data_IF_191328800044
#
_entry.id   IF_191328800044
#
_cell.length_a   1.000
_cell.length_b   1.000
_cell.length_c   1.000
_cell.angle_alpha   90.00
_cell.angle_beta   90.00
_cell.angle_gamma   90.00
#
_symmetry.space_group_name_H-M   'P 1'
#
loop_
_entity.id
_entity.type
_entity.pdbx_description
1 polymer ?
#
# COMPACT_ATOMS: atom_id res chain seq x y z
N UNK A 1 -39.82 2.39 -12.65
CA UNK A 1 -38.42 1.66 -11.39
C UNK A 1 -37.08 2.59 -12.11
N UNK A 2 -36.67 3.52 -11.20
CA UNK A 2 -35.52 4.11 -11.91
C UNK A 2 -34.54 2.54 -11.93
N UNK A 3 -33.36 2.32 -12.96
CA UNK A 3 -32.93 1.04 -12.77
C UNK A 3 -31.85 1.67 -12.05
N UNK A 4 -31.49 0.57 -11.05
CA UNK A 4 -30.12 0.52 -10.46
C UNK A 4 -29.30 0.70 -10.91
N UNK A 5 -28.16 2.37 -10.26
CA UNK A 5 -26.82 2.58 -10.72
C UNK A 5 -25.75 1.42 -10.98
N UNK A 6 -25.43 1.30 -12.42
CA UNK A 6 -24.27 0.59 -13.02
C UNK A 6 -22.79 1.35 -12.77
N UNK A 7 -21.74 -0.07 -12.70
CA UNK A 7 -20.52 0.67 -13.00
C UNK A 7 -20.07 1.79 -11.63
N UNK A 8 -20.52 1.43 -10.87
CA UNK A 8 -20.38 2.71 -9.27
C UNK A 8 -18.89 2.09 -8.97
N UNK A 9 -18.05 3.28 -9.11
CA UNK A 9 -15.93 3.23 -8.60
C UNK A 9 -15.79 4.34 -8.97
N UNK A 10 -14.13 4.66 -8.64
CA UNK A 10 -14.10 5.83 -8.37
C UNK A 10 -13.99 6.13 -10.17
N UNK A 11 -13.87 7.39 -10.13
CA UNK A 11 -14.16 8.34 -11.62
C UNK A 11 -13.22 9.66 -11.77
N UNK A 12 -12.31 9.79 -10.35
CA UNK A 12 -11.16 10.80 -10.28
C UNK A 12 -10.44 10.41 -8.91
N UNK A 13 -9.17 10.48 -9.15
CA UNK A 13 -8.32 10.16 -8.34
C UNK A 13 -7.22 11.53 -8.05
N UNK A 14 -6.49 11.59 -6.86
CA UNK A 14 -5.88 12.65 -6.64
C UNK A 14 -5.24 12.55 -5.55
N UNK A 15 -3.70 12.71 -5.73
CA UNK A 15 -3.23 12.91 -4.48
C UNK A 15 -2.37 13.95 -3.92
N UNK A 16 -2.06 14.06 -2.46
CA UNK A 16 -0.88 15.29 -1.70
C UNK A 16 -0.11 14.71 -1.33
N UNK A 17 1.28 14.64 -1.14
CA UNK A 17 2.44 14.51 -0.06
C UNK A 17 3.18 15.50 0.00
N UNK A 18 3.88 16.16 1.03
CA UNK A 18 4.48 17.50 1.24
C UNK A 18 5.40 17.41 0.24
N UNK A 19 5.92 18.52 -0.10
CA UNK A 19 7.24 18.52 -1.03
C UNK A 19 8.37 18.75 -0.39
N UNK A 20 8.74 18.18 1.17
CA UNK A 20 9.90 17.91 1.62
C UNK A 20 10.04 16.29 1.84
N UNK A 21 11.17 15.68 1.49
CA UNK A 21 11.29 14.45 1.82
C UNK A 21 12.87 14.08 2.33
N UNK A 22 13.26 13.24 3.30
CA UNK A 22 14.62 12.61 3.63
C UNK A 22 14.76 11.32 2.53
N UNK A 23 16.18 10.96 2.32
CA UNK A 23 16.22 10.27 1.83
C UNK A 23 16.98 8.39 3.03
N UNK A 24 16.35 7.75 2.19
CA UNK A 24 16.60 6.53 3.52
C UNK A 24 18.13 6.12 3.50
N UNK A 25 19.09 6.07 2.50
CA UNK A 25 19.90 5.92 2.54
C UNK A 25 20.54 7.02 3.59
N UNK A 26 20.60 8.27 3.34
CA UNK A 26 21.23 8.82 4.16
C UNK A 26 20.84 8.92 5.71
N UNK A 27 19.28 8.57 5.65
CA UNK A 27 19.06 8.20 7.31
C UNK A 27 19.83 7.23 7.90
N UNK A 28 19.95 6.32 6.88
CA UNK A 28 20.63 5.11 7.52
C UNK A 28 22.35 5.38 8.21
N UNK A 29 22.80 6.71 7.47
CA UNK A 29 24.05 6.99 8.24
C UNK A 29 23.85 7.68 9.03
N UNK A 30 23.00 8.68 9.02
CA UNK A 30 22.74 9.25 10.38
C UNK A 30 22.13 8.72 11.44
N UNK A 31 21.41 7.66 11.63
CA UNK A 31 21.04 6.96 12.43
C UNK A 31 21.69 5.84 13.55
N UNK A 32 23.13 5.70 12.18
CA UNK A 32 24.39 5.22 12.48
C UNK A 32 23.63 3.52 12.30
N UNK A 33 22.98 3.06 11.61
CA UNK A 33 22.40 1.84 11.33
C UNK A 33 23.18 1.12 9.99
N UNK A 34 23.25 -0.77 10.03
CA UNK A 34 23.63 -0.37 8.89
C UNK A 34 23.34 -0.56 7.63
N UNK A 35 23.75 -0.46 6.44
CA UNK A 35 23.54 -0.14 5.12
C UNK A 35 22.38 -0.79 4.31
N UNK A 36 21.17 -0.61 4.21
CA UNK A 36 20.30 -1.18 3.55
C UNK A 36 19.12 -1.86 4.36
N UNK A 37 19.42 -1.06 5.86
CA UNK A 37 18.74 -1.51 6.58
C UNK A 37 17.14 -1.14 6.81
N UNK A 38 17.07 0.35 6.03
CA UNK A 38 15.35 0.76 5.51
C UNK A 38 15.34 0.81 3.95
N UNK A 39 16.37 1.25 3.43
CA UNK A 39 16.26 0.73 1.67
C UNK A 39 16.14 -0.43 0.81
N UNK A 40 16.43 -1.80 1.74
CA UNK A 40 16.23 -3.14 1.64
C UNK A 40 15.19 -3.83 2.55
N UNK A 41 16.04 -3.67 3.87
CA UNK A 41 14.90 -4.19 4.85
C UNK A 41 13.84 -3.68 4.95
N UNK A 42 13.30 -2.11 4.95
CA UNK A 42 11.50 -2.05 4.76
C UNK A 42 11.65 -2.02 3.22
N UNK A 43 12.53 -1.47 2.44
CA UNK A 43 12.25 -1.59 0.77
C UNK A 43 11.77 0.40 0.20
N UNK A 44 12.42 0.84 1.39
CA UNK A 44 12.11 2.79 1.32
C UNK A 44 13.30 3.41 0.52
N UNK A 45 12.90 4.34 0.07
CA UNK A 45 13.60 5.46 -0.60
C UNK A 45 13.96 6.73 -0.22
N UNK A 46 12.67 7.18 -0.08
CA UNK A 46 12.37 8.37 0.58
C UNK A 46 11.44 8.43 1.42
N UNK A 47 10.99 9.50 2.37
CA UNK A 47 10.11 9.63 3.39
C UNK A 47 9.48 10.91 3.06
N UNK A 48 8.72 10.97 2.85
CA UNK A 48 7.67 12.68 2.86
C UNK A 48 7.63 12.82 4.25
N UNK A 49 7.04 14.04 4.28
CA UNK A 49 7.18 14.41 6.10
C UNK A 49 6.75 15.81 6.15
N UNK A 50 6.18 16.40 6.89
CA UNK A 50 5.67 17.54 7.22
C UNK A 50 6.20 18.48 8.56
N UNK A 51 6.46 19.46 8.10
CA UNK A 51 6.85 20.43 9.48
C UNK A 51 5.55 20.89 10.46
N UNK A 52 5.72 21.72 11.05
CA UNK A 52 4.39 22.56 11.67
C UNK A 52 3.41 23.39 11.27
N UNK A 53 4.03 23.42 10.02
CA UNK A 53 2.47 24.13 9.06
C UNK A 53 1.58 23.18 8.15
N UNK A 54 1.97 21.73 8.47
CA UNK A 54 0.79 21.00 7.86
C UNK A 54 0.18 19.69 8.92
N UNK A 55 -0.90 19.86 8.99
CA UNK A 55 -1.80 19.34 10.08
C UNK A 55 -1.67 17.77 10.42
N UNK A 56 -1.43 17.02 11.41
CA UNK A 56 -2.35 16.17 11.81
C UNK A 56 -2.78 15.80 13.23
N UNK A 57 -3.81 15.16 13.59
CA UNK A 57 -4.50 14.80 14.68
C UNK A 57 -3.86 14.03 16.10
N UNK A 58 -2.99 13.36 15.60
CA UNK A 58 -2.29 12.49 16.50
C UNK A 58 -0.95 12.30 15.98
N UNK A 59 0.64 12.31 16.96
CA UNK A 59 1.65 12.44 16.91
C UNK A 59 2.63 10.97 17.10
N UNK A 60 2.35 10.30 18.11
CA UNK A 60 3.21 9.25 18.60
C UNK A 60 2.07 8.22 18.82
N UNK A 61 1.81 6.50 18.23
CA UNK A 61 1.25 5.89 18.31
C UNK A 61 2.37 4.52 19.12
N UNK A 62 1.29 3.94 20.07
CA UNK A 62 2.04 2.72 20.95
C UNK A 62 2.26 1.74 19.92
N UNK A 63 3.20 1.26 19.38
CA UNK A 63 3.37 -0.04 18.49
C UNK A 63 4.23 -0.78 19.01
N UNK A 64 3.50 -2.21 18.78
CA UNK A 64 4.15 -3.50 18.94
C UNK A 64 4.60 -4.23 17.84
N UNK A 65 6.08 -4.05 17.08
CA UNK A 65 6.44 -4.42 15.82
C UNK A 65 6.59 -5.56 15.75
N UNK A 66 6.73 -6.61 16.18
CA UNK A 66 6.72 -8.19 16.02
C UNK A 66 4.63 -8.25 16.32
N UNK A 67 4.13 -8.01 17.10
CA UNK A 67 2.87 -8.49 16.73
C UNK A 67 1.94 -7.89 15.57
N UNK A 68 2.54 -6.51 15.50
CA UNK A 68 1.71 -5.18 14.56
C UNK A 68 1.86 -6.12 13.15
N UNK A 69 3.06 -7.04 12.83
CA UNK A 69 3.04 -7.10 11.52
C UNK A 69 2.16 -8.92 11.61
N UNK A 70 1.82 -9.33 12.83
CA UNK A 70 1.56 -10.80 12.69
C UNK A 70 0.25 -10.52 12.44
N UNK A 71 -0.50 -9.42 13.10
CA UNK A 71 -1.56 -9.05 12.90
C UNK A 71 -2.13 -8.95 11.48
N UNK A 72 -0.97 -8.06 10.72
CA UNK A 72 -1.62 -7.75 9.36
C UNK A 72 -1.27 -9.32 8.49
N UNK A 73 -0.47 -9.92 8.73
CA UNK A 73 -0.32 -11.03 7.97
C UNK A 73 -1.69 -11.95 8.33
N UNK A 74 -1.92 -12.55 9.48
CA UNK A 74 -3.31 -12.77 9.94
C UNK A 74 -4.61 -12.39 9.34
N UNK A 75 -4.54 -10.89 9.13
CA UNK A 75 -5.72 -10.29 7.99
C UNK A 75 -5.64 -10.66 6.73
N UNK A 76 -4.48 -10.70 5.99
CA UNK A 76 -4.24 -11.51 4.63
C UNK A 76 -4.82 -12.57 4.36
N UNK A 77 -4.32 -13.58 5.33
CA UNK A 77 -5.17 -14.60 5.35
C UNK A 77 -6.37 -14.47 5.50
N UNK A 78 -7.37 -14.15 6.51
CA UNK A 78 -8.51 -13.70 6.53
C UNK A 78 -9.32 -13.92 5.43
N UNK A 79 -9.06 -12.32 4.80
CA UNK A 79 -9.50 -11.74 4.31
C UNK A 79 -9.41 -12.32 2.99
N UNK A 80 -8.22 -13.23 2.13
CA UNK A 80 -8.42 -13.77 0.79
C UNK A 80 -8.93 -14.89 0.96
N UNK A 81 -9.18 -15.84 2.14
CA UNK A 81 -10.20 -16.97 2.36
C UNK A 81 -11.54 -16.07 2.25
N UNK A 82 -11.97 -15.10 2.92
CA UNK A 82 -13.17 -14.59 2.92
C UNK A 82 -13.55 -14.66 1.31
N UNK A 83 -12.36 -13.79 0.36
CA UNK A 83 -12.76 -13.26 -1.06
C UNK A 83 -13.11 -14.88 -2.13
N UNK A 84 -11.71 -15.99 -1.64
CA UNK A 84 -12.12 -16.79 -2.23
C UNK A 84 -13.13 -17.61 -1.98
N UNK A 85 -13.78 -18.04 -1.03
CA UNK A 85 -15.18 -18.06 -0.22
C UNK A 85 -16.15 -17.50 -1.25
N UNK A 86 -16.24 -16.42 -1.40
CA UNK A 86 -17.34 -15.28 -2.03
C UNK A 86 -17.44 -15.36 -3.47
N UNK A 87 -16.01 -15.82 -3.62
CA UNK A 87 -15.09 -16.29 -5.67
C UNK A 87 -16.56 -17.73 -5.94
N UNK A 88 -16.07 -18.47 -4.76
CA UNK A 88 -16.90 -19.72 -5.30
C UNK A 88 -18.26 -19.83 -5.15
N UNK A 89 -18.97 -19.23 -4.39
CA UNK A 89 -20.35 -19.17 -4.05
C UNK A 89 -20.73 -18.46 -5.35
N UNK A 90 -20.07 -17.49 -6.11
CA UNK A 90 -20.76 -16.63 -7.10
C UNK A 90 -20.58 -17.57 -8.60
N UNK A 91 -19.33 -18.62 -7.98
CA UNK A 91 -19.42 -19.36 -9.21
C UNK A 91 -20.02 -20.78 -9.84
N UNK A 92 -20.94 -20.94 -8.16
CA UNK A 92 -21.70 -21.88 -8.18
C UNK A 92 -23.02 -21.44 -8.44
N UNK A 93 -23.52 -19.92 -8.49
CA UNK A 93 -24.30 -19.60 -8.92
C UNK A 93 -24.34 -19.32 -10.44
N UNK A 94 -23.51 -19.35 -10.91
CA UNK A 94 -23.27 -18.92 -12.48
C UNK A 94 -23.48 -20.08 -13.51
N UNK A 95 -23.05 -21.38 -12.65
CA UNK A 95 -22.96 -22.68 -12.89
C UNK A 95 -23.95 -23.40 -12.97
N UNK A 96 -25.20 -22.69 -12.14
CA UNK A 96 -26.54 -23.03 -12.26
C UNK A 96 -27.35 -22.90 -13.49
N UNK A 97 -26.98 -22.34 -14.25
CA UNK A 97 -27.16 -21.78 -15.73
C UNK A 97 -26.41 -22.63 -17.05
N UNK A 98 -25.04 -23.18 -16.64
CA UNK A 98 -24.36 -24.18 -17.67
C UNK A 98 -24.49 -25.47 -17.70
N UNK A 99 -24.98 -26.36 -18.67
CA UNK A 99 -24.82 -27.63 -18.83
C UNK A 99 -23.71 -27.41 -19.49
N UNK A 100 -22.41 -28.48 -19.57
CA UNK A 100 -21.08 -28.45 -20.58
C UNK A 100 -19.84 -29.02 -20.18
N UNK A 101 -19.25 -30.06 -20.10
CA UNK A 101 -18.22 -30.27 -20.26
C UNK A 101 -16.87 -28.90 -20.54
N UNK A 102 -16.17 -28.73 -19.41
CA UNK A 102 -14.98 -27.94 -19.64
C UNK A 102 -14.18 -28.92 -19.26
N UNK A 103 -13.47 -29.92 -19.21
CA UNK A 103 -11.74 -30.68 -18.77
C UNK A 103 -11.09 -29.51 -18.61
N UNK A 104 -10.92 -29.14 -17.05
CA UNK A 104 -9.71 -28.03 -16.96
C UNK A 104 -8.52 -28.98 -17.59
N UNK A 105 -7.93 -28.18 -18.54
CA UNK A 105 -6.57 -27.98 -18.97
C UNK A 105 -6.14 -28.36 -17.58
N UNK A 106 -5.04 -28.90 -17.20
CA UNK A 106 -3.82 -29.01 -15.93
C UNK A 106 -3.26 -27.38 -15.68
N UNK A 107 -4.12 -26.64 -15.56
CA UNK A 107 -3.01 -24.96 -15.75
C UNK A 107 -2.30 -25.24 -14.56
N UNK A 108 -0.99 -24.39 -14.67
CA UNK A 108 -0.55 -24.33 -13.64
C UNK A 108 -0.64 -23.04 -12.99
N UNK A 109 -2.17 -22.48 -13.03
CA UNK A 109 -3.06 -21.24 -12.82
C UNK A 109 -3.09 -21.57 -11.43
N UNK A 110 -3.31 -20.76 -10.05
CA UNK A 110 -4.00 -20.32 -9.14
C UNK A 110 -4.94 -19.39 -8.76
N UNK A 111 -5.49 -19.96 -7.40
CA UNK A 111 -7.11 -18.11 -7.00
C UNK A 111 -6.01 -17.34 -7.26
N UNK A 112 -4.83 -16.55 -7.25
CA UNK A 112 -3.93 -15.96 -7.26
C UNK A 112 -4.11 -15.07 -8.41
N UNK A 113 -4.08 -15.87 -9.63
CA UNK A 113 -3.89 -15.73 -10.80
C UNK A 113 -5.03 -15.15 -11.56
N UNK A 114 -6.31 -14.51 -10.53
CA UNK A 114 -7.56 -13.84 -10.87
C UNK A 114 -6.91 -12.35 -11.18
N UNK A 115 -6.05 -12.01 -10.40
CA UNK A 115 -5.53 -10.49 -10.10
C UNK A 115 -4.68 -10.54 -11.25
N UNK A 116 -4.81 -9.26 -11.99
CA UNK A 116 -3.90 -8.58 -12.52
C UNK A 116 -2.75 -7.59 -12.28
N UNK A 117 -3.48 -7.38 -11.10
CA UNK A 117 -2.55 -6.02 -10.54
C UNK A 117 -3.08 -6.27 -9.37
N UNK A 118 -2.14 -6.14 -8.14
CA UNK A 118 -2.37 -5.94 -6.75
C UNK A 118 -2.04 -4.58 -5.99
N UNK A 119 -3.16 -3.93 -5.23
CA UNK A 119 -2.43 -2.36 -4.47
C UNK A 119 -2.77 -3.05 -2.51
N UNK A 120 -1.72 -2.85 -2.30
CA UNK A 120 -2.06 -3.27 -0.85
C UNK A 120 -1.45 -1.91 0.26
N UNK A 121 -2.16 -1.70 1.51
CA UNK A 121 -2.05 -1.26 2.73
C UNK A 121 -0.15 -1.36 2.77
N UNK A 122 0.61 -0.27 2.54
CA UNK A 122 2.33 -0.31 2.76
C UNK A 122 2.66 0.54 4.07
N UNK A 123 2.66 0.34 4.76
CA UNK A 123 3.45 0.56 5.57
C UNK A 123 4.93 0.02 5.53
N UNK A 124 5.51 -0.77 4.91
CA UNK A 124 6.27 -1.14 4.49
C UNK A 124 6.28 -1.84 2.73
N UNK A 125 7.56 -1.43 2.08
CA UNK A 125 7.58 -2.12 0.73
C UNK A 125 7.56 -3.99 1.33
N UNK A 126 8.90 -4.17 1.89
CA UNK A 126 9.21 -4.79 2.19
C UNK A 126 8.10 -6.08 2.74
N UNK A 127 7.19 -5.39 3.74
CA UNK A 127 5.85 -6.63 3.79
C UNK A 127 4.76 -6.61 2.59
N UNK A 128 4.21 -6.15 1.82
CA UNK A 128 3.66 -5.74 0.73
C UNK A 128 4.28 -7.00 -0.31
N UNK A 129 5.84 -7.17 -0.25
CA UNK A 129 6.35 -8.45 -0.83
C UNK A 129 6.18 -9.76 0.03
N UNK A 130 6.29 -9.35 1.05
CA UNK A 130 6.18 -10.76 2.19
C UNK A 130 4.64 -11.24 1.96
N UNK A 131 3.61 -10.10 1.90
CA UNK A 131 2.06 -10.43 1.87
C UNK A 131 1.63 -10.71 0.67
N UNK A 132 2.40 -10.67 -0.40
CA UNK A 132 2.15 -11.08 -1.66
C UNK A 132 2.23 -12.42 -1.83
N UNK A 133 3.65 -12.81 -1.24
CA UNK A 133 3.92 -14.59 -1.36
C UNK A 133 2.79 -15.43 -0.44
N UNK A 134 2.73 -14.79 0.74
CA UNK A 134 1.59 -14.88 2.15
C UNK A 134 0.47 -15.41 0.68
N UNK A 135 -0.17 -14.50 0.09
CA UNK A 135 -1.36 -15.31 -0.81
C UNK A 135 -1.82 -16.21 -1.83
N UNK A 136 0.03 -16.94 -2.16
CA UNK A 136 0.11 -17.55 -3.00
C UNK A 136 0.57 -18.78 -1.87
N UNK A 137 0.83 -18.60 -0.23
CA UNK A 137 1.38 -19.68 0.45
C UNK A 137 -0.32 -20.03 0.76
N UNK A 138 -1.25 -19.41 0.52
CA UNK A 138 -3.09 -19.69 0.95
C UNK A 138 -2.95 -20.57 0.19
N UNK A 139 -3.04 -20.33 -1.07
CA UNK A 139 -3.64 -21.35 -2.48
C UNK A 139 -2.36 -22.54 -2.28
N UNK A 140 -1.22 -22.73 -2.51
CA UNK A 140 -0.55 -23.90 -1.54
C UNK A 140 -1.37 -24.73 -0.69
N UNK A 141 -1.60 -24.24 -0.07
CA UNK A 141 -2.67 -24.65 1.39
C UNK A 141 -3.88 -25.41 1.09
N UNK A 142 -4.59 -24.72 0.04
CA UNK A 142 -5.73 -25.38 -0.66
C UNK A 142 -5.56 -26.08 -1.28
N UNK A 143 -4.12 -26.18 -2.35
CA UNK A 143 -4.13 -27.05 -3.02
C UNK A 143 -2.72 -27.38 -3.75
N UNK A 144 -2.00 -28.07 -2.39
CA UNK A 144 -0.67 -28.16 -2.43
C UNK A 144 -0.06 -29.62 -3.62
N UNK A 145 -0.77 -30.43 -3.78
CA UNK A 145 -0.66 -31.18 -5.13
C UNK A 145 -0.65 -30.69 -6.75
N UNK A 146 -0.96 -29.30 -6.75
CA UNK A 146 -1.40 -28.24 -8.00
C UNK A 146 -0.02 -28.13 -8.40
N UNK A 147 0.56 -28.32 -10.21
CA UNK A 147 1.43 -28.24 -10.79
C UNK A 147 2.20 -27.12 -9.96
N UNK A 148 1.36 -25.94 -9.90
CA UNK A 148 2.75 -24.81 -9.69
C UNK A 148 3.38 -24.95 -8.53
N UNK A 149 3.27 -26.04 -7.48
CA UNK A 149 3.84 -26.30 -6.28
C UNK A 149 4.53 -27.71 -6.60
N UNK A 150 4.68 -28.35 -7.05
CA UNK A 150 5.99 -29.44 -7.27
C UNK A 150 7.24 -29.69 -7.06
N UNK A 151 7.90 -27.91 -6.69
CA UNK A 151 8.69 -27.90 -6.21
C UNK A 151 9.01 -27.26 -4.65
N UNK A 152 7.80 -27.28 -4.66
CA UNK A 152 7.49 -26.68 -2.70
C UNK A 152 7.89 -27.85 -1.65
N UNK A 153 8.74 -27.65 -0.37
CA UNK A 153 8.52 -29.44 0.62
C UNK A 153 7.26 -29.20 1.26
N UNK A 154 7.74 -30.34 1.43
CA UNK A 154 5.97 -30.92 1.96
C UNK A 154 5.65 -30.11 3.37
N UNK A 155 6.82 -30.53 4.29
CA UNK A 155 7.33 -29.76 5.51
C UNK A 155 6.04 -28.35 5.99
N UNK A 156 6.37 -27.93 4.91
CA UNK A 156 6.05 -26.58 4.44
C UNK A 156 4.16 -26.50 4.54
N UNK A 157 3.29 -27.36 4.51
CA UNK A 157 2.22 -27.92 4.37
C UNK A 157 1.40 -27.74 5.92
N UNK A 158 2.47 -28.15 6.76
CA UNK A 158 2.15 -29.10 7.94
C UNK A 158 2.57 -28.11 9.32
N UNK A 159 3.30 -27.21 8.69
CA UNK A 159 3.32 -25.93 9.47
C UNK A 159 2.34 -25.62 10.48
N UNK A 160 2.62 -25.57 11.86
CA UNK A 160 1.69 -24.84 12.58
C UNK A 160 1.23 -23.16 12.17
N UNK A 161 0.52 -22.80 12.21
CA UNK A 161 0.03 -21.79 11.85
C UNK A 161 0.90 -20.30 12.44
N UNK A 162 0.86 -20.32 13.75
CA UNK A 162 1.40 -19.42 14.30
C UNK A 162 2.84 -19.32 13.76
N UNK A 163 3.60 -20.23 13.73
CA UNK A 163 5.05 -20.60 13.16
C UNK A 163 4.90 -19.65 12.03
N UNK A 164 3.98 -19.91 10.86
CA UNK A 164 3.96 -20.01 9.65
C UNK A 164 3.99 -18.10 9.32
N UNK A 165 3.59 -17.73 10.29
CA UNK A 165 3.50 -15.90 10.19
C UNK A 165 5.18 -15.51 9.96
N UNK A 166 5.72 -16.25 10.89
CA UNK A 166 7.06 -15.48 10.86
C UNK A 166 8.13 -16.15 10.45
N UNK A 167 7.63 -17.80 10.21
CA UNK A 167 8.92 -18.68 9.54
C UNK A 167 9.88 -18.37 8.49
N UNK A 168 10.87 -18.37 8.32
CA UNK A 168 12.65 -17.83 7.18
C UNK A 168 11.65 -18.80 5.67
N UNK A 169 11.68 -19.90 6.45
CA UNK A 169 11.58 -21.10 5.13
C UNK A 169 10.30 -20.73 4.49
N UNK A 170 9.55 -20.68 4.99
CA UNK A 170 8.39 -20.10 4.10
C UNK A 170 8.53 -18.72 3.51
N UNK A 171 8.41 -17.37 4.19
CA UNK A 171 8.84 -16.51 3.59
C UNK A 171 9.93 -16.38 2.45
N UNK A 172 10.89 -17.08 2.25
CA UNK A 172 12.01 -17.28 1.53
C UNK A 172 11.42 -18.23 0.38
N UNK A 173 10.72 -19.07 0.85
CA UNK A 173 10.31 -20.50 -0.46
C UNK A 173 9.57 -19.33 -1.41
N UNK A 174 8.01 -19.21 -0.56
CA UNK A 174 7.08 -18.04 -1.48
C UNK A 174 7.13 -16.81 -1.98
N UNK A 175 8.49 -16.16 -1.23
CA UNK A 175 9.18 -15.00 -2.15
C UNK A 175 9.66 -15.09 -2.98
N UNK A 176 10.42 -16.35 -3.41
CA UNK A 176 10.75 -16.76 -4.12
C UNK A 176 10.40 -17.10 -5.41
N UNK A 177 8.63 -17.73 -5.59
CA UNK A 177 8.07 -18.61 -6.19
C UNK A 177 7.39 -17.72 -6.81
N UNK A 178 7.04 -16.08 -5.89
CA UNK A 178 6.44 -14.98 -6.64
C UNK A 178 6.96 -13.47 -7.11
N UNK A 179 8.72 -14.42 -7.05
CA UNK A 179 9.29 -12.53 -7.52
C UNK A 179 8.92 -12.58 -8.79
N UNK A 180 9.34 -13.12 -10.16
CA UNK A 180 8.65 -12.42 -11.44
C UNK A 180 6.75 -11.79 -11.16
N UNK A 181 6.30 -12.55 -10.85
CA UNK A 181 4.77 -12.35 -10.50
C UNK A 181 4.58 -10.77 -9.83
N UNK A 182 5.47 -10.76 -8.16
CA UNK A 182 5.68 -9.31 -8.06
C UNK A 182 5.94 -8.55 -8.61
N UNK A 183 7.11 -8.72 -9.58
CA UNK A 183 7.45 -7.31 -10.75
C UNK A 183 6.73 -7.18 -11.35
N UNK A 184 5.39 -8.02 -12.07
CA UNK A 184 4.73 -7.74 -13.05
C UNK A 184 3.29 -7.11 -12.26
N UNK A 185 2.94 -7.30 -11.24
CA UNK A 185 1.22 -7.41 -10.50
C UNK A 185 1.65 -6.59 -9.53
N UNK A 186 2.77 -6.33 -8.70
CA UNK A 186 2.71 -5.76 -7.55
C UNK A 186 3.58 -4.26 -7.35
N UNK A 187 5.11 -4.34 -8.23
CA UNK A 187 6.13 -3.66 -8.10
C UNK A 187 5.60 -2.41 -8.85
N UNK A 188 4.58 -2.66 -9.98
CA UNK A 188 3.88 -0.62 -10.43
C UNK A 188 2.98 -0.40 -9.09
N UNK A 189 2.77 -1.13 -8.40
CA UNK A 189 1.82 -0.34 -7.46
C UNK A 189 2.61 0.09 -5.82
N UNK A 190 3.59 -0.04 -6.35
CA UNK A 190 4.43 0.45 -5.14
C UNK A 190 5.49 2.07 -4.93
N UNK A 191 5.29 2.09 -6.31
CA UNK A 191 6.01 3.59 -5.91
C UNK A 191 5.54 4.64 -5.50
N UNK A 192 4.62 5.14 -5.19
CA UNK A 192 4.42 5.77 -3.58
C UNK A 192 4.84 5.55 -2.12
N UNK A 193 4.11 4.47 -2.24
CA UNK A 193 4.46 3.82 -0.98
C UNK A 193 6.53 3.95 -0.78
N UNK A 194 7.10 3.65 -1.78
CA UNK A 194 8.45 3.87 -1.14
C UNK A 194 9.07 4.84 -1.25
N UNK A 195 7.98 6.28 -2.25
CA UNK A 195 8.92 7.23 -2.39
C UNK A 195 8.62 8.46 -1.06
N UNK A 196 7.17 7.98 -0.56
CA UNK A 196 6.80 8.64 0.18
C UNK A 196 6.73 8.30 1.91
N UNK A 197 6.99 6.68 1.65
CA UNK A 197 6.56 6.19 3.13
C UNK A 197 5.52 5.86 3.80
N UNK A 198 4.67 5.55 4.68
CA UNK A 198 3.84 5.09 5.27
C UNK A 198 2.49 6.55 5.40
N UNK A 199 1.90 6.22 4.54
CA UNK A 199 0.48 7.25 4.38
C UNK A 199 -0.49 7.03 5.21
N UNK A 200 -0.38 6.01 6.09
CA UNK A 200 -1.81 5.34 6.77
C UNK A 200 -2.95 5.04 5.96
N UNK A 201 -3.85 5.56 5.96
CA UNK A 201 -5.38 5.46 5.31
C UNK A 201 -5.25 6.03 3.81
N UNK A 202 -4.45 6.91 3.53
CA UNK A 202 -4.01 7.29 2.27
C UNK A 202 -2.95 5.82 1.81
N UNK A 203 -2.44 5.24 1.73
CA UNK A 203 -1.41 3.78 1.97
C UNK A 203 -1.92 3.23 0.63
N UNK A 204 -2.90 2.31 1.03
CA UNK A 204 -3.14 1.31 -0.18
C UNK A 204 -3.73 2.25 -1.57
N UNK A 205 -4.51 3.53 -1.36
CA UNK A 205 -5.02 4.46 -2.64
C UNK A 205 -3.52 5.24 -3.32
N UNK A 206 -2.50 5.37 -2.61
CA UNK A 206 -0.89 5.62 -2.83
C UNK A 206 -0.60 4.43 -3.55
N UNK A 207 -1.14 3.51 -3.47
CA UNK A 207 -0.45 2.38 -4.29
C UNK A 207 -1.24 2.17 -5.47
N UNK A 208 -2.81 2.55 -5.27
CA UNK A 208 -3.57 2.52 -6.63
C UNK A 208 -2.92 3.58 -7.36
N UNK A 209 -2.51 4.82 -7.36
CA UNK A 209 -1.71 6.00 -7.81
C UNK A 209 -1.24 5.55 -8.39
N UNK A 210 0.08 4.86 -7.71
CA UNK A 210 0.83 4.44 -8.67
C UNK A 210 1.21 3.21 -9.65
N UNK A 211 -0.09 2.41 -9.67
CA UNK A 211 -0.57 1.92 -10.77
C UNK A 211 -0.91 2.81 -11.76
N UNK A 212 -1.91 3.22 -11.58
CA UNK A 212 -2.41 4.30 -12.53
C UNK A 212 -1.08 5.43 -13.59
N UNK A 213 -0.13 5.82 -12.45
CA UNK A 213 0.99 6.23 -13.40
C UNK A 213 2.05 5.31 -13.73
N UNK A 214 2.09 3.87 -13.73
CA UNK A 214 3.26 3.55 -14.08
C UNK A 214 2.85 2.49 -15.30
N UNK A 215 1.42 2.05 -15.09
CA UNK A 215 0.65 1.26 -16.54
C UNK A 215 0.06 2.04 -17.52
N UNK A 216 0.79 1.91 -18.42
CA UNK A 216 -0.99 3.31 -19.71
C UNK A 216 -1.95 2.18 -19.21
N UNK A 217 -3.28 3.79 -19.94
CA UNK A 217 -4.72 2.98 -19.68
C UNK A 217 -4.96 2.07 -20.60
N UNK A 218 -4.21 1.50 -21.77
CA UNK A 218 -4.74 0.80 -22.89
C UNK A 218 -4.66 -0.48 -21.87
N UNK A 219 -3.39 -0.91 -21.44
CA UNK A 219 -3.11 -2.18 -20.99
C UNK A 219 -3.78 -2.22 -19.80
N UNK A 220 -4.51 -1.24 -19.06
CA UNK A 220 -5.23 -1.15 -17.63
C UNK A 220 -6.68 -1.49 -18.02
N UNK A 221 -7.19 -1.26 -19.06
CA UNK A 221 -8.61 -1.65 -19.59
C UNK A 221 -9.22 -2.85 -19.46
N UNK A 222 -10.16 -3.42 -18.49
CA UNK A 222 -10.46 -4.73 -18.48
C UNK A 222 -10.06 -5.60 -17.36
N UNK A 223 -8.82 -4.89 -16.79
CA UNK A 223 -7.93 -5.91 -15.76
C UNK A 223 -8.74 -5.60 -14.29
N UNK A 224 -7.94 -6.66 -13.71
CA UNK A 224 -8.68 -6.64 -12.08
C UNK A 224 -7.82 -6.41 -11.38
N UNK A 225 -8.41 -5.36 -10.28
CA UNK A 225 -7.23 -4.82 -9.48
C UNK A 225 -7.57 -5.41 -7.89
N UNK A 226 -6.79 -6.24 -7.27
CA UNK A 226 -7.18 -6.64 -5.95
C UNK A 226 -6.68 -5.16 -5.00
N UNK A 227 -7.21 -5.51 -4.16
CA UNK A 227 -6.94 -3.99 -3.21
C UNK A 227 -7.31 -4.49 -1.65
N UNK A 228 -6.18 -4.54 -0.94
CA UNK A 228 -5.94 -5.20 0.94
C UNK A 228 -6.10 -4.21 1.24
N UNK A 229 -6.90 -3.83 2.01
CA UNK A 229 -6.77 -2.35 3.20
C UNK A 229 -6.52 -2.71 3.97
N UNK A 230 -5.78 -2.24 5.19
CA UNK A 230 -5.39 -2.86 6.62
C UNK A 230 -5.37 -1.17 7.31
N UNK A 231 -6.35 -1.56 8.84
CA UNK A 231 -5.89 -0.80 9.77
C UNK A 231 -5.96 -1.78 11.16
N UNK A 232 -4.67 -1.07 12.13
CA UNK A 232 -4.58 -1.58 13.10
C UNK A 232 -5.63 -1.60 14.65
N UNK A 233 -6.04 -2.64 15.18
CA UNK A 233 -7.06 -2.52 15.93
C UNK A 233 -7.92 -4.32 16.03
N UNK A 234 -8.16 -4.71 15.06
CA UNK A 234 -7.79 -4.29 13.92
C UNK A 234 -8.95 -4.34 13.22
N UNK A 235 -9.21 -3.70 11.46
CA UNK A 235 -10.05 -3.66 10.60
C UNK A 235 -9.27 -3.89 9.26
N UNK A 236 -9.68 -5.15 8.64
CA UNK A 236 -9.36 -5.24 7.42
C UNK A 236 -10.43 -5.68 5.98
N UNK A 237 -10.10 -5.60 4.83
CA UNK A 237 -10.20 -5.76 3.48
C UNK A 237 -9.77 -6.37 2.82
N UNK A 238 -9.91 -6.90 1.54
CA UNK A 238 -9.71 -7.58 0.54
C UNK A 238 -10.94 -7.28 -0.06
N UNK A 239 -11.09 -6.40 -1.24
CA UNK A 239 -11.86 -6.11 -2.68
C UNK A 239 -11.19 -5.83 -4.12
N UNK A 240 -12.00 -6.51 -4.95
CA UNK A 240 -11.18 -6.05 -6.23
C UNK A 240 -11.98 -5.04 -7.00
N UNK A 241 -11.31 -4.08 -8.00
CA UNK A 241 -12.21 -3.52 -8.90
C UNK A 241 -11.47 -3.71 -10.47
N UNK A 242 -12.60 -3.66 -11.52
CA UNK A 242 -12.57 -3.88 -12.55
C UNK A 242 -12.35 -2.55 -13.26
N UNK A 243 -11.11 -2.56 -14.41
CA UNK A 243 -11.33 -1.37 -14.91
C UNK A 243 -11.87 -0.85 -16.24
N UNK A 244 -13.21 0.02 -15.77
CA UNK A 244 -14.03 0.00 -16.81
C UNK A 244 -13.89 0.78 -18.32
N UNK A 245 -13.11 1.57 -18.00
CA UNK A 245 -12.44 2.51 -19.14
C UNK A 245 -11.15 3.32 -18.73
N UNK A 246 -10.77 4.38 -19.87
CA UNK A 246 -9.64 4.87 -20.03
C UNK A 246 -9.91 5.45 -18.48
N UNK A 247 -8.35 5.67 -18.08
CA UNK A 247 -7.44 6.30 -16.88
C UNK A 247 -6.83 6.85 -17.46
N UNK A 248 -6.66 7.28 -18.46
CA UNK A 248 -5.71 8.33 -19.09
C UNK A 248 -5.67 9.74 -18.36
N UNK A 249 -7.13 10.15 -18.04
CA UNK A 249 -7.27 11.21 -17.41
C UNK A 249 -6.96 11.38 -15.83
N UNK A 250 -7.20 10.30 -15.06
CA UNK A 250 -6.63 10.45 -13.33
C UNK A 250 -4.91 10.51 -13.50
N UNK A 251 -4.09 9.44 -14.62
CA UNK A 251 -2.85 9.35 -14.65
C UNK A 251 -2.65 10.99 -14.96
N UNK A 252 -2.75 11.40 -15.81
CA UNK A 252 -2.44 12.43 -16.41
C UNK A 252 -2.77 14.27 -15.59
N UNK A 253 -3.54 14.11 -14.68
CA UNK A 253 -4.31 14.23 -13.22
C UNK A 253 -3.00 14.29 -12.55
N UNK A 254 -2.68 13.35 -12.07
CA UNK A 254 -1.86 12.76 -11.04
C UNK A 254 -0.74 13.49 -10.91
N UNK A 255 -0.18 13.87 -12.06
CA UNK A 255 1.30 14.01 -13.01
C UNK A 255 2.67 13.37 -11.74
N UNK A 256 2.29 11.85 -11.47
CA UNK A 256 2.90 11.78 -10.13
C UNK A 256 4.46 11.99 -10.37
N UNK A 257 5.33 11.60 -11.61
CA UNK A 257 6.59 11.13 -11.73
C UNK A 257 7.37 12.62 -11.25
N UNK A 258 6.67 13.86 -12.08
CA UNK A 258 6.75 15.32 -11.85
C UNK A 258 6.83 15.83 -10.39
N UNK A 259 5.72 15.10 -9.96
CA UNK A 259 5.76 15.81 -8.33
C UNK A 259 6.59 14.99 -7.55
N UNK A 260 7.00 13.47 -7.97
CA UNK A 260 7.52 13.20 -6.68
C UNK A 260 9.20 13.54 -6.89
N UNK A 261 9.27 13.87 -8.29
CA UNK A 261 10.96 14.47 -8.65
C UNK A 261 11.02 15.96 -8.29
N UNK A 262 9.98 17.18 -8.21
CA UNK A 262 9.57 18.51 -7.63
C UNK A 262 9.78 18.75 -6.15
N UNK A 263 9.91 17.14 -5.51
CA UNK A 263 10.34 17.09 -4.45
C UNK A 263 11.88 17.85 -3.84
N UNK A 264 11.44 18.68 -3.00
CA UNK A 264 13.08 18.99 -1.84
C UNK A 264 13.04 17.74 -1.29
N UNK A 265 14.86 17.26 -1.24
CA UNK A 265 15.31 16.48 -0.91
C UNK A 265 16.05 17.04 0.45
N UNK A 266 16.10 17.02 1.81
CA UNK A 266 16.50 17.72 2.33
C UNK A 266 17.65 16.84 3.77
N UNK A 267 18.84 17.11 4.09
CA UNK A 267 19.37 16.22 5.49
C UNK A 267 18.73 16.09 6.50
N UNK A 268 18.88 14.41 6.70
CA UNK A 268 18.65 13.91 8.00
C UNK A 268 18.29 14.95 9.00
N UNK A 269 19.49 15.61 9.69
CA UNK A 269 19.36 16.92 10.58
C UNK A 269 17.88 17.97 10.29
N UNK A 270 17.39 18.21 8.93
CA UNK A 270 16.29 18.99 8.61
C UNK A 270 15.01 18.13 9.30
N UNK A 271 15.13 17.20 8.66
CA UNK A 271 14.11 15.47 9.56
C UNK A 271 13.73 16.20 11.00
N UNK A 272 14.92 15.60 11.59
CA UNK A 272 14.74 16.14 13.04
C UNK A 272 14.35 16.85 13.51
N UNK A 273 14.87 17.81 12.87
CA UNK A 273 14.40 19.60 13.85
C UNK A 273 13.08 19.61 13.11
N UNK A 274 12.32 19.24 11.95
CA UNK A 274 10.91 19.47 11.83
C UNK A 274 10.39 18.36 12.61
N UNK A 275 10.71 17.24 12.89
CA UNK A 275 10.03 16.13 14.00
C UNK A 275 10.06 16.83 15.04
N UNK A 276 10.67 17.50 16.01
CA UNK A 276 10.84 18.65 17.16
C UNK A 276 10.09 19.86 16.94
N UNK A 277 9.53 20.63 15.92
CA UNK A 277 8.69 20.95 15.27
C UNK A 277 7.58 20.77 15.90
N UNK A 278 7.38 20.13 14.99
CA UNK A 278 5.68 19.11 15.12
C UNK A 278 5.46 18.93 16.30
N UNK A 279 6.40 18.12 17.37
CA UNK A 279 6.54 17.75 18.80
C UNK A 279 6.09 19.51 19.83
N UNK A 280 6.94 20.17 19.18
CA UNK A 280 6.18 21.25 20.31
C UNK A 280 5.05 21.80 19.94
N UNK A 281 4.18 21.68 18.51
CA UNK A 281 3.34 22.41 18.51
C UNK A 281 1.97 21.42 18.66
N UNK A 282 2.32 20.32 18.95
CA UNK A 282 1.16 19.23 19.43
C UNK A 282 0.42 19.58 20.66
N UNK A 283 -0.88 19.81 19.92
CA UNK A 283 -2.34 20.29 21.27
C UNK A 283 -1.42 21.78 21.66
N UNK A 284 -0.93 22.74 21.24
CA UNK A 284 -1.06 23.70 21.55
C UNK A 284 -2.15 25.33 21.13
N UNK A 285 -2.24 25.65 22.00
CA UNK A 285 -3.33 26.63 21.67
C UNK A 285 -2.38 28.24 21.53
N UNK A 286 -3.16 28.87 20.97
CA UNK A 286 -2.13 30.39 20.72
C UNK A 286 -0.73 30.29 20.21
N UNK A 287 -1.15 29.47 19.11
CA UNK A 287 0.18 29.07 18.40
C UNK A 287 -0.03 29.46 17.08
N UNK A 288 1.37 30.18 16.62
CA UNK A 288 1.77 30.33 15.52
C UNK A 288 2.70 29.82 14.78
N UNK A 289 2.98 28.96 13.68
CA UNK A 289 3.73 28.01 13.19
C UNK A 289 5.27 28.76 13.35
N UNK A 290 6.32 27.87 13.54
CA UNK A 290 7.63 28.36 13.49
C UNK A 290 8.05 28.00 11.72
N UNK A 291 7.52 27.03 10.87
CA UNK A 291 8.36 26.34 9.84
C UNK A 291 7.73 27.24 8.96
N UNK A 292 8.96 27.21 7.28
CA UNK A 292 8.60 28.33 6.72
C UNK A 292 7.82 28.10 5.62
N UNK A 293 6.68 29.15 5.42
CA UNK A 293 5.85 28.81 4.18
C UNK A 293 6.91 29.03 2.76
N UNK A 294 7.27 29.42 2.54
CA UNK A 294 8.55 29.03 1.66
C UNK A 294 8.82 27.55 1.02
N UNK A 295 8.55 26.74 1.71
CA UNK A 295 8.79 25.54 2.24
C UNK A 295 7.40 24.84 1.42
N UNK A 296 6.03 25.49 0.96
CA UNK A 296 5.25 25.34 1.22
C UNK A 296 5.13 24.60 -0.76
N UNK A 297 4.48 23.92 -1.29
CA UNK A 297 4.40 23.69 -2.79
C UNK A 297 3.42 25.20 -3.22
N UNK A 298 3.55 25.72 -4.55
CA UNK A 298 2.50 26.79 -5.19
C UNK A 298 1.02 25.76 -4.94
N UNK A 299 -0.30 26.90 -4.86
CA UNK A 299 -1.25 26.72 -4.54
C UNK A 299 -1.69 25.44 -3.33
N UNK A 300 -0.98 25.04 -2.58
CA UNK A 300 -0.87 24.44 -1.02
C UNK A 300 -1.64 24.99 0.04
N UNK A 301 -2.17 24.55 0.85
CA UNK A 301 -2.95 25.39 1.96
C UNK A 301 -2.00 24.94 3.03
N UNK A 302 -1.37 26.17 3.73
CA UNK A 302 -0.80 26.24 5.29
C UNK A 302 -1.32 26.49 6.34
N UNK A 303 -1.24 25.87 7.23
CA UNK A 303 -1.94 26.65 8.90
C UNK A 303 -0.83 28.09 8.91
N UNK A 304 -1.42 29.40 9.66
CA UNK A 304 -1.14 30.51 9.59
C UNK A 304 -0.85 30.62 11.41
N UNK A 305 -2.01 29.85 12.01
CA UNK A 305 -2.15 29.87 13.27
C UNK A 305 -2.96 29.52 13.97
N UNK A 306 -3.49 28.86 15.36
CA UNK A 306 -4.11 28.45 16.05
C UNK A 306 -4.10 29.03 17.28
N UNK A 307 -5.55 29.71 17.36
CA UNK A 307 -5.75 30.42 18.64
C UNK A 307 -6.19 29.74 19.85
N UNK A 308 -6.78 30.87 20.79
CA UNK A 308 -7.03 30.18 22.35
C UNK A 308 -8.46 29.68 22.93
N UNK A 309 -8.83 29.40 21.44
CA UNK A 309 -9.74 28.31 21.51
C UNK A 309 -9.92 27.07 20.08
N UNK A 310 -8.51 27.18 19.89
CA UNK A 310 -8.06 25.94 19.52
C UNK A 310 -8.67 26.09 17.78
N UNK A 311 -9.29 27.32 17.64
CA UNK A 311 -9.60 27.42 16.17
C UNK A 311 -8.13 27.65 14.83
N UNK A 312 -8.16 27.35 13.91
CA UNK A 312 -7.14 26.98 12.84
C UNK A 312 -7.53 28.07 11.61
N UNK A 313 -6.64 28.63 11.59
CA UNK A 313 -6.92 29.64 10.44
C UNK A 313 -5.58 28.77 9.02
N UNK A 314 -5.97 29.19 8.31
CA UNK A 314 -5.18 28.58 6.84
C UNK A 314 -5.13 29.43 5.78
N UNK A 315 -4.31 29.88 4.91
CA UNK A 315 -3.97 30.37 3.84
C UNK A 315 -3.25 29.10 3.02
N UNK A 316 -3.58 30.26 1.35
CA UNK A 316 -3.34 29.22 -0.24
C UNK A 316 -1.80 30.03 -0.24
N UNK A 317 -0.88 28.82 -0.16
CA UNK A 317 0.39 29.40 -1.05
C UNK A 317 0.59 30.13 -2.83
N UNK A 318 0.65 31.09 -2.31
CA UNK A 318 0.71 32.36 -3.54
C UNK A 318 1.77 31.63 -4.69
#
# INVERSE_FOLDING_TARGET
MSSRPQNIGIKAIEIYFPSQCVDQAELEKFDGVSQGKYTIGLGQTKMSFCDDTEDLTSEYPIVDGHFSIKCYLEAVDACYKAYNKREGTLKALANGHANGNGAEEASSKTPLDRFDYLAFHAPTCKLVAKSYARLLYNDYLANPSAPAFADVPAELRDMDYTKSLSDKVVEKTFMGLTKKRFNERVQPSIEVPTMCGNMYSASVYGGLVSLLSNIDSASLQGKRIAIFSYGSGLASSLFSVKVAGSTEHMSKALNLKERLAARRTVAPEVYDQMCELRKKAHLQKSYTPAGSPETIAKDTYYLTSVDDMFRRKYEVKA
#
